data_IF_175886363804
#
_entry.id   IF_175886363804
#
_cell.length_a   1.000
_cell.length_b   1.000
_cell.length_c   1.000
_cell.angle_alpha   90.00
_cell.angle_beta   90.00
_cell.angle_gamma   90.00
#
_symmetry.space_group_name_H-M   'P 1'
#
loop_
_entity.id
_entity.type
_entity.pdbx_description
1 polymer ?
#
# COMPACT_ATOMS: atom_id res chain seq x y z
N UNK A 1 -17.22 2.87 -51.73
CA UNK A 1 -18.44 3.14 -50.83
C UNK A 1 -18.70 1.67 -50.43
N UNK A 2 -18.82 1.84 -49.09
CA UNK A 2 -18.78 1.37 -48.01
C UNK A 2 -18.62 1.97 -46.71
N UNK A 3 -19.53 3.17 -45.61
CA UNK A 3 -19.05 3.33 -44.92
C UNK A 3 -19.01 2.35 -43.77
N UNK A 4 -18.50 2.22 -42.65
CA UNK A 4 -18.12 1.84 -41.53
C UNK A 4 -18.79 2.68 -40.28
N UNK A 5 -19.64 1.93 -40.03
CA UNK A 5 -20.48 2.98 -38.53
C UNK A 5 -19.23 2.50 -37.37
N UNK A 6 -18.69 3.45 -36.56
CA UNK A 6 -18.18 3.27 -35.28
C UNK A 6 -19.37 3.75 -34.52
N UNK A 7 -19.55 2.96 -33.80
CA UNK A 7 -20.34 2.74 -32.94
C UNK A 7 -19.88 3.90 -31.44
N UNK A 8 -20.15 4.73 -30.90
CA UNK A 8 -20.12 5.48 -29.68
C UNK A 8 -20.02 4.60 -28.59
N UNK A 9 -19.20 3.96 -27.81
CA UNK A 9 -19.48 3.82 -26.58
C UNK A 9 -20.11 4.62 -25.73
N UNK A 10 -21.00 4.74 -24.68
CA UNK A 10 -22.02 5.69 -24.12
C UNK A 10 -20.79 5.78 -23.06
N UNK A 11 -20.39 6.79 -22.02
CA UNK A 11 -19.87 7.41 -21.79
C UNK A 11 -20.66 6.76 -20.01
N UNK A 12 -20.01 6.09 -18.86
CA UNK A 12 -20.65 5.69 -17.27
C UNK A 12 -21.16 6.64 -17.30
N UNK A 13 -22.51 6.45 -16.28
CA UNK A 13 -22.96 7.27 -15.39
C UNK A 13 -22.42 7.96 -14.63
N UNK A 14 -21.98 9.39 -14.47
CA UNK A 14 -21.41 10.51 -13.55
C UNK A 14 -22.83 10.73 -12.64
N UNK A 15 -21.69 9.91 -11.48
CA UNK A 15 -22.32 9.93 -9.82
C UNK A 15 -23.06 11.22 -9.36
N UNK A 16 -24.14 11.91 -8.91
CA UNK A 16 -24.52 13.12 -9.21
C UNK A 16 -23.90 13.94 -7.67
N UNK A 17 -23.36 12.88 -7.16
CA UNK A 17 -22.80 13.67 -5.52
C UNK A 17 -21.10 14.12 -6.08
N UNK A 18 -21.76 15.58 -5.50
CA UNK A 18 -20.58 16.67 -6.18
C UNK A 18 -19.67 16.31 -5.09
N UNK A 19 -18.55 16.01 -6.03
CA UNK A 19 -16.94 15.81 -5.35
C UNK A 19 -16.60 17.38 -5.52
N UNK A 20 -16.30 17.44 -4.10
CA UNK A 20 -15.57 19.50 -3.92
C UNK A 20 -14.85 19.07 -2.54
N UNK A 21 -13.44 19.64 -2.86
CA UNK A 21 -12.34 19.79 -1.64
C UNK A 21 -13.47 20.51 -0.37
N UNK A 22 -13.16 19.78 0.69
CA UNK A 22 -13.84 20.62 1.92
C UNK A 22 -12.63 20.54 2.80
N UNK A 23 -13.03 21.82 3.34
CA UNK A 23 -11.90 22.39 4.35
C UNK A 23 -12.51 21.40 5.79
N UNK A 24 -11.71 21.22 6.76
CA UNK A 24 -12.29 20.74 8.02
C UNK A 24 -13.17 21.22 8.59
N UNK A 25 -13.59 22.56 8.40
CA UNK A 25 -14.94 23.41 8.54
C UNK A 25 -16.34 22.52 7.86
N UNK A 26 -15.81 22.56 6.25
CA UNK A 26 -17.13 22.34 5.77
C UNK A 26 -17.09 20.47 5.54
N UNK A 27 -15.80 19.71 6.16
CA UNK A 27 -16.36 18.14 6.88
C UNK A 27 -16.82 18.21 7.73
N UNK A 28 -17.00 18.96 9.21
CA UNK A 28 -17.41 18.82 9.99
C UNK A 28 -18.72 19.17 10.05
N UNK A 29 -19.03 20.12 9.60
CA UNK A 29 -20.59 20.58 9.02
C UNK A 29 -21.45 19.74 8.04
N UNK A 30 -21.07 18.88 7.16
CA UNK A 30 -21.49 17.72 6.35
C UNK A 30 -22.42 17.15 7.22
N UNK A 31 -21.36 16.72 8.54
CA UNK A 31 -21.75 15.39 9.58
C UNK A 31 -22.67 15.59 10.60
N UNK A 32 -23.77 17.08 10.12
CA UNK A 32 -24.75 17.42 11.07
C UNK A 32 -24.66 18.20 12.48
N UNK A 33 -25.07 19.28 12.41
CA UNK A 33 -25.47 20.45 13.11
C UNK A 33 -24.93 20.39 14.54
N UNK A 34 -24.84 21.77 14.52
CA UNK A 34 -24.29 23.03 16.04
C UNK A 34 -23.66 22.47 17.46
N UNK A 35 -22.71 23.40 17.43
CA UNK A 35 -22.49 25.16 17.91
C UNK A 35 -21.12 25.28 18.60
N UNK A 36 -21.76 26.62 18.31
CA UNK A 36 -20.41 27.21 18.36
C UNK A 36 -20.17 28.06 20.57
N UNK A 37 -19.42 27.44 21.06
CA UNK A 37 -18.73 29.04 21.71
C UNK A 37 -17.79 28.48 22.07
N UNK A 38 -17.00 30.03 22.67
CA UNK A 38 -15.68 30.82 22.53
C UNK A 38 -14.97 30.14 24.11
N UNK A 39 -13.48 30.07 23.87
CA UNK A 39 -12.54 29.64 24.47
C UNK A 39 -12.54 30.71 25.83
N UNK A 40 -12.39 30.48 26.84
CA UNK A 40 -11.74 31.49 27.92
C UNK A 40 -10.86 30.19 28.81
N UNK A 41 -10.26 30.08 29.35
CA UNK A 41 -8.95 28.48 29.65
C UNK A 41 -9.55 28.40 31.20
N UNK A 42 -9.19 27.57 31.47
CA UNK A 42 -8.60 27.29 33.00
C UNK A 42 -7.77 25.84 33.54
N UNK A 43 -7.00 25.72 33.94
CA UNK A 43 -6.33 24.51 34.15
C UNK A 43 -6.84 24.20 35.15
N UNK A 44 -7.32 22.47 34.92
CA UNK A 44 -8.20 21.76 35.82
C UNK A 44 -7.90 20.34 35.62
N UNK A 45 -7.27 19.55 36.67
CA UNK A 45 -6.97 18.34 36.25
C UNK A 45 -7.81 17.29 36.48
N UNK A 46 -8.02 16.59 35.03
CA UNK A 46 -9.19 15.73 34.58
C UNK A 46 -8.65 14.08 34.28
N UNK A 47 -9.39 13.36 34.89
CA UNK A 47 -8.96 12.13 35.15
C UNK A 47 -8.88 11.37 33.82
N UNK A 48 -7.94 10.40 33.62
CA UNK A 48 -7.07 9.68 32.47
C UNK A 48 -8.36 8.65 32.45
N UNK A 49 -8.96 8.44 31.31
CA UNK A 49 -9.12 7.02 31.13
C UNK A 49 -8.31 6.47 30.19
N UNK A 50 -8.79 4.96 31.01
CA UNK A 50 -7.90 3.86 30.73
C UNK A 50 -7.98 3.32 29.21
N UNK A 51 -7.21 4.01 28.53
CA UNK A 51 -6.69 3.28 27.22
C UNK A 51 -5.92 1.99 27.34
N UNK A 52 -5.76 1.32 26.84
CA UNK A 52 -5.58 -0.38 26.87
C UNK A 52 -4.08 0.15 26.13
N UNK A 53 -3.33 0.09 27.24
CA UNK A 53 -1.73 0.06 27.33
C UNK A 53 -1.21 -0.51 26.02
N UNK A 54 -1.24 -0.65 24.48
CA UNK A 54 -0.39 -1.83 24.15
C UNK A 54 1.22 -1.41 25.05
N UNK A 55 1.69 -2.71 24.52
CA UNK A 55 3.15 -2.91 25.68
C UNK A 55 4.17 -2.08 24.91
N UNK A 56 4.96 -1.23 25.12
CA UNK A 56 5.49 -0.68 24.46
C UNK A 56 7.03 -2.32 24.70
N UNK A 57 7.33 -2.63 23.59
CA UNK A 57 8.42 -3.43 23.54
C UNK A 57 9.46 -2.63 23.05
N UNK A 58 10.03 -2.18 24.31
CA UNK A 58 11.29 -2.02 24.36
C UNK A 58 11.95 -2.28 26.11
N UNK A 59 12.98 -3.38 25.84
CA UNK A 59 13.78 -3.33 26.64
C UNK A 59 15.12 -3.93 25.71
N UNK A 60 16.28 -3.10 25.70
CA UNK A 60 17.21 -3.80 25.00
C UNK A 60 18.04 -4.43 25.93
N UNK A 61 18.11 -5.73 26.23
CA UNK A 61 19.31 -6.30 26.67
C UNK A 61 20.35 -6.36 25.72
N UNK A 62 21.37 -5.47 26.03
CA UNK A 62 22.92 -5.56 25.66
C UNK A 62 23.39 -6.90 25.86
N UNK A 63 22.40 -7.99 25.06
CA UNK A 63 23.36 -9.58 24.56
C UNK A 63 24.49 -9.21 23.43
N UNK A 64 25.37 -9.57 23.38
CA UNK A 64 26.65 -9.29 22.46
C UNK A 64 25.37 -9.32 20.83
N UNK A 65 25.50 -9.49 20.16
CA UNK A 65 24.93 -9.73 18.96
C UNK A 65 25.97 -11.22 18.25
N UNK A 66 25.24 -12.30 18.24
CA UNK A 66 25.66 -13.39 18.24
C UNK A 66 26.65 -13.19 16.73
N UNK A 67 27.91 -13.38 16.60
CA UNK A 67 28.38 -13.19 15.31
C UNK A 67 28.37 -14.92 14.63
N UNK A 68 27.43 -14.39 13.59
CA UNK A 68 26.76 -15.35 12.61
C UNK A 68 27.99 -15.87 12.14
N UNK A 69 28.02 -17.16 11.83
CA UNK A 69 28.78 -18.10 11.40
C UNK A 69 28.52 -17.90 9.54
N UNK A 70 29.56 -18.36 8.89
CA UNK A 70 29.01 -18.88 7.30
C UNK A 70 28.74 -19.80 6.93
N UNK A 71 28.19 -20.39 8.16
CA UNK A 71 27.58 -21.52 7.89
C UNK A 71 25.74 -21.67 8.63
N UNK A 72 25.58 -20.16 8.96
CA UNK A 72 24.09 -19.60 9.94
C UNK A 72 23.35 -19.87 8.56
N UNK A 73 22.19 -20.14 8.53
CA UNK A 73 20.65 -20.20 7.57
C UNK A 73 19.85 -19.17 7.88
N UNK A 74 19.61 -17.90 7.25
CA UNK A 74 19.05 -16.71 7.59
C UNK A 74 17.58 -16.69 6.95
N UNK A 75 16.64 -16.45 7.55
CA UNK A 75 15.06 -16.39 7.51
C UNK A 75 14.78 -15.44 7.43
N UNK A 76 14.12 -14.83 6.17
CA UNK A 76 13.68 -13.31 6.72
C UNK A 76 11.77 -13.54 6.11
N UNK A 77 10.85 -13.80 6.74
CA UNK A 77 9.16 -13.88 6.50
C UNK A 77 8.92 -12.04 5.99
N UNK A 78 7.64 -12.26 4.81
CA UNK A 78 7.61 -11.05 4.11
C UNK A 78 6.42 -11.39 3.85
N UNK A 79 5.35 -10.41 4.10
CA UNK A 79 4.24 -9.93 3.64
C UNK A 79 3.50 -8.43 3.24
N UNK A 80 2.79 -8.37 2.07
CA UNK A 80 2.54 -7.25 1.30
C UNK A 80 1.13 -7.27 1.09
N UNK A 81 0.30 -6.10 1.35
CA UNK A 81 -1.28 -5.76 1.11
C UNK A 81 -0.92 -4.41 0.19
N UNK A 82 -2.27 -4.69 -1.09
CA UNK A 82 -2.36 -3.38 -1.73
C UNK A 82 -2.29 -2.06 -1.83
N UNK A 83 -3.77 -1.30 -1.99
CA UNK A 83 -3.94 0.09 -2.15
C UNK A 83 -4.70 0.38 -0.73
N UNK A 84 -3.77 1.08 -0.05
CA UNK A 84 -4.67 1.88 1.00
C UNK A 84 -5.45 3.24 0.74
N UNK A 85 -7.12 3.37 0.29
CA UNK A 85 -6.98 4.56 -0.15
C UNK A 85 -8.18 4.58 0.64
N UNK A 86 -8.08 6.10 1.58
CA UNK A 86 -9.06 6.41 2.22
C UNK A 86 -9.82 7.62 1.62
N UNK A 87 -10.66 6.90 1.05
CA UNK A 87 -12.07 7.50 0.62
C UNK A 87 -12.70 8.35 1.47
N UNK A 88 -13.51 9.19 1.40
CA UNK A 88 -14.58 9.56 2.25
C UNK A 88 -15.37 8.66 2.90
N UNK A 89 -15.96 8.07 2.74
CA UNK A 89 -16.78 7.10 3.72
C UNK A 89 -15.74 5.96 4.40
N UNK A 90 -14.44 5.78 4.10
CA UNK A 90 -13.28 5.52 4.92
C UNK A 90 -13.17 6.31 6.24
N UNK A 91 -12.77 7.20 6.36
CA UNK A 91 -12.59 8.23 6.73
C UNK A 91 -14.09 8.32 8.00
N UNK A 92 -15.01 8.87 7.48
CA UNK A 92 -16.38 8.78 7.93
C UNK A 92 -16.38 7.62 9.04
N UNK A 93 -16.05 6.10 8.29
CA UNK A 93 -16.64 5.03 9.69
C UNK A 93 -14.69 4.88 10.67
N UNK A 94 -13.68 5.67 9.79
CA UNK A 94 -12.98 5.68 10.87
C UNK A 94 -13.16 6.58 11.94
N UNK A 95 -13.84 8.00 11.67
CA UNK A 95 -14.29 8.90 12.42
C UNK A 95 -15.72 8.44 13.50
N UNK A 96 -16.38 7.25 13.10
CA UNK A 96 -17.74 6.81 13.77
C UNK A 96 -16.85 5.78 15.17
N UNK A 97 -15.31 5.09 14.40
CA UNK A 97 -14.90 3.98 15.27
C UNK A 97 -14.37 4.97 16.60
N UNK A 98 -13.53 6.19 16.30
CA UNK A 98 -13.45 7.05 17.42
C UNK A 98 -13.86 6.85 18.77
N UNK A 99 -15.45 7.21 18.34
CA UNK A 99 -16.60 7.47 19.44
C UNK A 99 -17.65 8.42 19.34
N UNK A 100 -16.57 9.71 18.95
CA UNK A 100 -17.13 10.59 18.98
C UNK A 100 -17.31 11.45 17.55
N UNK A 101 -18.20 11.67 16.86
CA UNK A 101 -17.86 12.04 15.51
C UNK A 101 -17.66 13.36 14.90
N UNK A 102 -16.65 13.77 14.19
CA UNK A 102 -16.44 15.54 14.10
C UNK A 102 -15.64 16.04 14.87
N UNK A 103 -15.14 15.38 16.00
CA UNK A 103 -13.97 16.12 16.79
C UNK A 103 -12.10 15.66 16.43
N UNK A 104 -12.77 15.23 15.22
CA UNK A 104 -11.16 15.69 14.67
C UNK A 104 -10.29 14.05 14.89
N UNK A 105 -10.60 13.41 15.52
CA UNK A 105 -10.03 12.15 15.59
C UNK A 105 -10.97 11.01 14.95
N UNK A 106 -9.65 9.96 14.16
CA UNK A 106 -10.11 8.61 13.59
C UNK A 106 -9.66 7.57 13.99
N UNK A 107 -10.22 6.50 14.04
CA UNK A 107 -9.52 5.03 14.38
C UNK A 107 -10.05 4.04 13.18
N UNK A 108 -8.89 3.98 12.46
CA UNK A 108 -9.02 3.12 11.12
C UNK A 108 -8.53 1.41 12.17
N UNK A 109 -7.68 1.31 12.91
CA UNK A 109 -7.30 0.27 13.61
C UNK A 109 -8.71 -1.40 13.41
N UNK A 110 -9.75 -0.45 14.11
CA UNK A 110 -10.77 -1.94 13.55
C UNK A 110 -10.94 -2.53 12.29
N UNK A 111 -10.87 -1.67 11.02
CA UNK A 111 -10.71 -1.89 9.54
C UNK A 111 -9.85 -3.34 9.37
N UNK A 112 -8.72 -3.32 10.15
CA UNK A 112 -7.39 -4.24 9.80
C UNK A 112 -7.74 -5.46 10.66
N UNK A 113 -8.07 -5.74 11.60
CA UNK A 113 -8.56 -7.14 12.42
C UNK A 113 -8.23 -8.08 11.75
N UNK A 114 -9.01 -7.99 10.57
CA UNK A 114 -8.94 -9.47 9.87
C UNK A 114 -7.84 -10.06 9.63
N UNK A 115 -6.85 -8.80 9.80
CA UNK A 115 -5.38 -9.41 8.95
C UNK A 115 -4.04 -9.11 10.06
N UNK A 116 -4.65 -8.93 11.67
CA UNK A 116 -3.45 -8.79 12.42
C UNK A 116 -2.83 -9.94 12.95
N UNK A 117 -3.71 -11.20 12.27
CA UNK A 117 -2.12 -12.18 12.34
C UNK A 117 -1.50 -12.56 11.44
N UNK A 118 -1.82 -12.25 10.01
CA UNK A 118 -0.87 -12.10 9.03
C UNK A 118 0.19 -10.66 9.45
N UNK A 119 0.09 -9.75 9.98
CA UNK A 119 1.09 -8.86 9.89
C UNK A 119 1.94 -9.00 11.11
N UNK A 120 1.84 -9.46 12.34
CA UNK A 120 1.90 -9.96 13.69
C UNK A 120 3.01 -11.36 13.02
N UNK A 121 3.08 -12.01 12.22
CA UNK A 121 3.63 -13.52 11.88
C UNK A 121 4.57 -13.27 11.63
N UNK A 122 4.80 -11.88 10.63
CA UNK A 122 6.21 -11.52 9.50
C UNK A 122 6.99 -10.20 9.99
N UNK A 123 8.31 -10.66 9.50
CA UNK A 123 9.07 -9.69 10.15
C UNK A 123 9.37 -8.69 8.93
N UNK A 124 8.81 -8.25 7.82
CA UNK A 124 8.62 -7.50 6.90
C UNK A 124 7.16 -7.29 6.50
N UNK A 125 6.33 -6.14 6.73
CA UNK A 125 5.25 -6.06 6.55
C UNK A 125 4.91 -5.15 5.45
N UNK A 126 4.93 -5.36 4.21
CA UNK A 126 4.40 -3.76 3.07
C UNK A 126 3.25 -3.61 2.93
N UNK A 127 2.49 -2.01 2.69
CA UNK A 127 1.58 -1.70 3.16
C UNK A 127 1.41 -0.45 1.69
N UNK A 128 0.89 -0.71 0.56
CA UNK A 128 1.09 0.92 -0.42
C UNK A 128 -0.14 2.00 0.57
N UNK A 129 0.33 2.90 0.46
CA UNK A 129 -0.34 4.27 1.52
C UNK A 129 -0.51 5.11 -0.11
N UNK A 130 -1.44 5.15 -0.86
CA UNK A 130 -2.27 5.44 -1.83
C UNK A 130 -2.38 6.81 -1.92
N UNK A 131 -2.81 7.34 -1.03
CA UNK A 131 -3.77 8.33 -0.53
C UNK A 131 -2.69 9.24 0.64
N UNK A 132 -2.02 10.21 0.13
CA UNK A 132 -1.62 11.02 0.62
C UNK A 132 -1.99 12.05 1.99
N UNK A 133 -0.72 11.93 2.78
CA UNK A 133 -0.97 12.45 4.36
C UNK A 133 -0.39 13.96 3.91
N UNK A 134 -1.15 14.82 3.96
CA UNK A 134 -0.45 16.23 3.10
C UNK A 134 -0.81 17.22 4.36
N UNK A 135 -1.50 16.88 5.52
CA UNK A 135 -1.26 17.44 6.77
C UNK A 135 -2.97 17.91 6.95
N UNK A 136 -3.14 17.97 7.75
CA UNK A 136 -4.28 18.08 8.46
C UNK A 136 -5.08 19.70 7.85
N UNK A 137 -4.32 20.50 8.69
CA UNK A 137 -4.12 21.79 8.05
C UNK A 137 -4.23 22.02 7.13
N UNK A 138 -4.67 21.53 5.97
CA UNK A 138 -4.76 21.95 4.71
C UNK A 138 -6.12 21.24 4.00
N UNK A 139 -6.81 20.68 5.14
CA UNK A 139 -7.99 20.35 5.10
C UNK A 139 -8.20 18.48 4.45
N UNK A 140 -8.87 17.84 5.17
CA UNK A 140 -9.19 16.41 4.56
C UNK A 140 -9.97 17.14 3.10
N UNK A 141 -10.18 15.72 2.36
CA UNK A 141 -10.15 15.78 1.06
C UNK A 141 -10.37 14.45 0.80
N UNK A 142 -11.06 13.63 -0.38
CA UNK A 142 -11.54 12.78 -1.07
C UNK A 142 -11.50 13.18 -2.10
N UNK A 143 -11.86 11.89 -3.30
CA UNK A 143 -11.85 11.87 -4.82
C UNK A 143 -12.25 13.26 -5.34
N UNK A 144 -11.43 13.68 -6.46
CA UNK A 144 -10.18 12.99 -7.09
C UNK A 144 -9.19 13.87 -6.81
N UNK A 145 -8.88 14.61 -5.52
CA UNK A 145 -8.12 15.23 -4.57
C UNK A 145 -7.80 14.26 -3.41
N UNK A 146 -7.01 13.55 -2.79
CA UNK A 146 -7.10 12.96 -1.54
C UNK A 146 -6.06 13.92 -0.61
N UNK A 147 -6.51 14.19 0.90
CA UNK A 147 -5.71 14.16 1.50
C UNK A 147 -6.30 13.47 3.06
N UNK A 148 -5.60 12.27 3.30
CA UNK A 148 -6.07 11.83 4.51
C UNK A 148 -5.46 12.40 5.90
N UNK A 149 -6.45 11.90 7.29
CA UNK A 149 -6.04 12.26 8.49
C UNK A 149 -4.62 11.90 8.63
N UNK A 150 -3.36 12.84 9.18
CA UNK A 150 -2.75 12.36 9.51
C UNK A 150 -1.83 11.33 10.56
N UNK A 151 -2.85 10.73 11.39
CA UNK A 151 -2.92 9.83 12.28
C UNK A 151 -2.86 8.54 11.68
N UNK A 152 -3.43 8.51 10.76
CA UNK A 152 -3.41 7.01 9.78
C UNK A 152 -1.54 6.69 9.48
N UNK A 153 -0.58 7.22 10.04
CA UNK A 153 0.63 6.69 9.72
C UNK A 153 1.02 6.52 11.66
N UNK A 154 0.50 6.97 12.33
CA UNK A 154 0.97 6.61 13.42
C UNK A 154 -0.18 5.24 13.83
N UNK A 155 -1.45 4.61 13.54
CA UNK A 155 -2.11 3.39 13.27
C UNK A 155 -1.54 2.47 12.99
N UNK A 156 -0.92 2.86 11.30
CA UNK A 156 -0.64 1.88 10.29
C UNK A 156 0.66 1.46 10.96
N UNK A 157 1.73 2.15 11.89
CA UNK A 157 2.76 1.62 12.49
C UNK A 157 2.61 0.53 13.25
N UNK A 158 1.59 1.58 14.19
CA UNK A 158 1.56 0.88 15.20
C UNK A 158 0.64 -1.03 15.34
N UNK A 159 -0.14 -1.26 14.59
CA UNK A 159 -0.94 -1.98 13.82
C UNK A 159 0.20 -3.32 13.56
N UNK A 160 1.64 -2.90 12.77
CA UNK A 160 3.00 -3.71 12.97
C UNK A 160 3.32 -3.34 11.35
N UNK A 161 2.43 -3.23 10.49
CA UNK A 161 3.15 -2.34 9.46
C UNK A 161 4.59 -1.65 9.44
N UNK A 162 5.52 -2.20 8.88
CA UNK A 162 7.35 -1.45 8.57
C UNK A 162 7.61 -1.12 7.88
N UNK A 163 7.08 -1.52 6.33
CA UNK A 163 7.26 -0.94 5.06
C UNK A 163 6.15 -0.02 4.48
N UNK A 164 6.40 0.95 4.20
CA UNK A 164 5.35 1.67 3.12
C UNK A 164 5.42 2.57 2.21
N UNK A 165 4.93 2.40 1.22
CA UNK A 165 5.08 2.73 0.02
C UNK A 165 4.35 4.65 -0.04
N UNK A 166 4.70 6.09 -0.63
CA UNK A 166 3.74 7.09 -1.23
C UNK A 166 3.95 7.30 -2.23
N UNK A 167 4.78 6.48 -3.16
CA UNK A 167 4.48 6.85 -4.87
C UNK A 167 3.40 6.20 -5.14
N UNK A 168 2.94 6.86 -5.60
CA UNK A 168 1.45 6.55 -6.26
C UNK A 168 0.58 7.33 -7.13
N UNK A 169 -0.13 7.63 -7.97
CA UNK A 169 -0.78 8.59 -8.63
C UNK A 169 -1.55 9.59 -7.89
N UNK A 170 -1.94 9.23 -6.44
CA UNK A 170 -2.34 10.52 -5.61
C UNK A 170 -0.80 10.99 -4.94
N UNK A 171 0.50 11.10 -5.00
CA UNK A 171 1.01 11.81 -3.76
C UNK A 171 1.44 13.08 -4.31
N UNK A 172 1.19 13.70 -5.86
CA UNK A 172 1.14 15.20 -6.07
C UNK A 172 -0.17 15.38 -5.53
N UNK A 173 -1.31 15.09 -4.90
CA UNK A 173 -2.69 15.69 -4.81
C UNK A 173 -2.59 17.07 -3.98
N UNK A 174 -2.03 17.12 -3.28
CA UNK A 174 -1.48 18.28 -1.96
C UNK A 174 -0.16 19.04 -2.40
N UNK A 175 0.44 18.94 -3.72
CA UNK A 175 1.21 19.78 -4.20
C UNK A 175 2.52 19.42 -3.13
N UNK A 176 3.51 20.20 -3.54
CA UNK A 176 4.83 20.10 -2.84
C UNK A 176 4.59 20.26 -1.35
N UNK A 177 3.99 21.12 -0.93
CA UNK A 177 3.65 21.43 0.75
C UNK A 177 2.64 20.02 1.15
N UNK A 178 1.71 19.52 0.40
CA UNK A 178 1.83 18.21 0.98
C UNK A 178 2.65 17.07 1.18
N UNK A 179 3.05 17.15 0.03
CA UNK A 179 4.69 15.78 0.15
C UNK A 179 5.61 16.21 1.24
N UNK A 180 5.75 17.56 1.87
CA UNK A 180 6.96 17.79 2.76
C UNK A 180 6.17 17.87 4.12
N UNK A 181 4.93 17.77 4.28
CA UNK A 181 4.11 17.80 5.42
C UNK A 181 4.22 15.90 5.63
N UNK A 182 3.76 15.08 4.56
CA UNK A 182 3.94 13.73 4.31
C UNK A 182 4.79 13.02 4.82
N UNK A 183 6.03 13.88 4.64
CA UNK A 183 7.46 13.01 4.77
C UNK A 183 7.80 13.00 5.90
N UNK A 184 7.62 15.01 6.53
CA UNK A 184 7.43 14.47 7.93
C UNK A 184 6.59 13.99 9.25
N UNK A 185 5.55 13.36 8.61
CA UNK A 185 4.62 12.45 9.24
C UNK A 185 4.86 11.07 9.33
N UNK A 186 6.31 10.63 8.16
CA UNK A 186 6.10 9.00 8.38
C UNK A 186 7.33 9.35 8.89
N UNK A 187 8.44 10.41 8.73
CA UNK A 187 9.52 10.67 9.68
C UNK A 187 9.67 10.14 11.43
N UNK A 188 8.34 10.76 11.59
CA UNK A 188 8.19 10.40 12.53
C UNK A 188 7.84 8.94 13.64
N UNK A 189 7.71 8.22 12.38
CA UNK A 189 7.06 6.63 12.88
C UNK A 189 8.78 5.80 12.49
N UNK A 190 9.03 5.44 13.97
CA UNK A 190 10.14 5.27 14.16
C UNK A 190 10.82 3.31 13.57
N UNK A 191 9.69 3.12 13.29
CA UNK A 191 9.54 1.53 13.04
C UNK A 191 9.17 1.37 11.50
N UNK A 192 8.78 2.46 10.85
CA UNK A 192 8.24 2.20 9.10
C UNK A 192 9.60 3.12 8.42
N UNK A 193 9.62 2.09 7.31
CA UNK A 193 10.51 2.53 6.40
C UNK A 193 9.79 3.15 5.33
N UNK A 194 9.57 4.03 4.59
CA UNK A 194 8.78 5.25 4.08
C UNK A 194 9.87 5.31 2.40
N UNK A 195 9.37 5.07 1.57
CA UNK A 195 9.81 5.70 0.02
C UNK A 195 8.71 5.91 -0.82
N UNK A 196 9.52 6.44 -1.70
CA UNK A 196 8.39 6.54 -2.79
C UNK A 196 8.23 8.30 -2.92
N UNK A 197 8.34 9.29 -1.64
CA UNK A 197 8.49 10.69 -1.68
C UNK A 197 9.51 11.36 -0.79
N UNK A 198 9.86 12.25 -0.86
CA UNK A 198 11.12 12.97 -0.10
C UNK A 198 10.97 14.10 0.53
N UNK A 199 11.75 14.52 1.24
CA UNK A 199 11.68 15.97 1.54
C UNK A 199 13.07 16.82 0.97
N UNK A 200 14.09 16.20 0.43
CA UNK A 200 14.81 16.99 -0.51
C UNK A 200 15.52 15.96 -1.56
N UNK A 201 16.64 16.93 -2.13
CA UNK A 201 17.61 16.09 -2.97
C UNK A 201 18.33 14.63 -2.07
N UNK A 202 19.24 15.23 -1.01
CA UNK A 202 19.82 14.59 -0.17
C UNK A 202 19.35 13.32 0.11
N UNK A 203 17.55 13.38 0.62
CA UNK A 203 16.94 12.81 0.91
C UNK A 203 16.38 11.48 0.20
N UNK A 204 16.49 11.97 -1.70
CA UNK A 204 16.25 11.43 -2.74
C UNK A 204 17.20 10.40 -2.96
N UNK A 205 18.74 11.04 -2.90
CA UNK A 205 19.55 10.37 -2.89
C UNK A 205 19.82 9.12 -2.33
N UNK A 206 19.54 9.35 -1.12
CA UNK A 206 19.79 8.15 0.24
C UNK A 206 19.06 6.91 -0.02
N UNK A 207 19.37 5.68 -0.24
CA UNK A 207 18.78 4.36 -0.47
C UNK A 207 18.24 3.89 1.13
N UNK A 208 17.31 3.61 1.07
CA UNK A 208 15.89 3.07 1.80
C UNK A 208 16.26 1.49 2.34
N UNK A 209 17.38 1.79 3.38
CA UNK A 209 17.79 -0.22 4.21
C UNK A 209 17.45 -0.37 5.20
N UNK A 210 16.89 -1.45 5.79
CA UNK A 210 16.72 -1.91 6.76
C UNK A 210 17.78 -3.22 7.10
N UNK A 211 17.77 -3.58 8.21
CA UNK A 211 18.16 -5.24 8.36
C UNK A 211 17.51 -6.14 9.16
N UNK A 212 17.14 -7.17 8.75
CA UNK A 212 16.56 -8.18 9.47
C UNK A 212 17.01 -9.34 9.30
N UNK A 213 17.33 -10.27 10.64
CA UNK A 213 18.02 -11.20 10.41
C UNK A 213 19.19 -11.70 10.24
N UNK A 214 20.06 -10.89 10.05
CA UNK A 214 21.46 -10.32 9.44
C UNK A 214 21.15 -10.53 7.86
N UNK A 215 20.23 -10.15 7.20
CA UNK A 215 20.06 -9.72 5.66
C UNK A 215 19.85 -8.53 5.36
N UNK A 216 20.73 -7.45 4.73
CA UNK A 216 20.13 -6.17 4.40
C UNK A 216 19.14 -6.28 3.48
N UNK A 217 18.41 -5.27 3.35
CA UNK A 217 17.23 -5.09 2.48
C UNK A 217 17.38 -3.98 1.75
N UNK A 218 17.37 -3.67 1.02
CA UNK A 218 16.83 -2.08 0.04
C UNK A 218 15.57 -2.05 -0.41
N UNK A 219 14.85 -0.70 -0.20
CA UNK A 219 13.37 -0.86 -0.29
C UNK A 219 13.34 0.33 -1.35
N UNK A 220 12.78 0.57 -2.87
CA UNK A 220 12.50 1.34 -3.65
C UNK A 220 11.19 1.62 -3.99
N UNK A 221 10.68 2.47 -4.54
CA UNK A 221 9.71 3.01 -5.08
C UNK A 221 9.23 3.70 -6.47
N UNK A 222 7.72 3.20 -7.08
CA UNK A 222 8.06 4.12 -8.16
C UNK A 222 7.07 4.16 -8.15
N UNK A 223 6.12 5.64 -9.15
CA UNK A 223 4.79 5.01 -9.50
C UNK A 223 5.14 5.71 -11.67
N UNK A 224 4.28 5.59 -12.15
CA UNK A 224 3.99 5.65 -13.61
C UNK A 224 3.83 6.56 -14.00
N UNK A 225 2.20 6.69 -13.44
CA UNK A 225 1.59 8.35 -13.24
C UNK A 225 1.06 9.17 -12.03
N UNK A 226 0.64 10.32 -12.48
CA UNK A 226 0.34 11.10 -11.14
C UNK A 226 -0.89 11.73 -10.99
N UNK A 227 -1.66 11.65 -11.97
CA UNK A 227 -2.79 11.77 -12.55
C UNK A 227 -2.91 12.83 -13.26
N UNK A 228 -2.30 13.12 -14.29
CA UNK A 228 -1.90 14.48 -14.89
C UNK A 228 -1.31 15.65 -14.30
N UNK A 229 -0.95 15.38 -13.03
CA UNK A 229 -0.10 16.59 -11.91
C UNK A 229 1.20 16.80 -12.42
N UNK A 230 1.90 17.85 -12.90
CA UNK A 230 3.25 17.99 -13.10
C UNK A 230 4.23 18.03 -12.07
N UNK A 231 4.93 17.55 -12.27
CA UNK A 231 6.54 17.34 -10.68
C UNK A 231 6.84 19.07 -10.90
N UNK A 232 6.52 19.02 -9.67
CA UNK A 232 7.22 20.54 -9.27
C UNK A 232 8.55 20.81 -9.98
N UNK A 233 8.66 22.30 -10.90
CA UNK A 233 10.28 22.01 -11.54
C UNK A 233 11.11 22.71 -10.61
N UNK A 234 10.47 23.41 -9.08
CA UNK A 234 11.66 23.47 -8.02
C UNK A 234 11.90 22.24 -7.33
N UNK A 235 11.50 21.55 -7.22
CA UNK A 235 11.17 20.43 -7.10
C UNK A 235 11.29 18.75 -7.52
N UNK A 236 12.18 18.88 -8.14
CA UNK A 236 12.11 17.21 -9.26
C UNK A 236 12.13 15.85 -8.30
N UNK A 237 13.26 16.36 -7.56
CA UNK A 237 13.45 15.02 -6.12
C UNK A 237 12.28 15.06 -5.39
N UNK A 238 10.73 15.44 -5.46
CA UNK A 238 10.06 15.25 -4.63
C UNK A 238 8.98 14.18 -4.55
N UNK A 239 9.24 13.05 -5.72
CA UNK A 239 9.01 11.99 -6.07
C UNK A 239 9.51 11.44 -6.68
N UNK A 240 9.27 9.89 -6.79
CA UNK A 240 9.90 9.01 -7.78
C UNK A 240 8.90 9.11 -8.71
N UNK A 241 9.60 9.57 -10.00
CA UNK A 241 8.97 8.59 -11.32
C UNK A 241 9.38 7.17 -11.82
N UNK A 242 8.81 6.91 -12.16
CA UNK A 242 9.22 5.04 -13.01
C UNK A 242 9.94 5.62 -14.40
N UNK A 243 10.92 5.01 -14.59
CA UNK A 243 11.41 5.41 -15.87
C UNK A 243 13.18 4.64 -16.09
N UNK A 244 13.67 3.85 -16.85
CA UNK A 244 14.38 3.11 -17.10
C UNK A 244 15.73 3.57 -16.62
N UNK A 245 16.31 4.67 -16.86
CA UNK A 245 17.92 5.32 -16.38
C UNK A 245 17.33 5.52 -14.85
N UNK A 246 16.14 6.16 -14.04
CA UNK A 246 15.97 6.47 -12.76
C UNK A 246 15.86 4.76 -12.09
N UNK A 247 15.73 4.10 -12.29
CA UNK A 247 15.58 2.72 -11.47
C UNK A 247 16.85 2.31 -12.23
N UNK A 248 17.53 2.44 -13.16
CA UNK A 248 18.73 1.58 -13.16
C UNK A 248 19.88 2.07 -12.46
N UNK A 249 19.89 3.11 -11.99
CA UNK A 249 20.37 4.38 -11.28
C UNK A 249 20.57 4.10 -10.07
N UNK A 250 19.08 3.72 -9.58
CA UNK A 250 19.00 3.51 -8.27
C UNK A 250 19.32 2.28 -7.78
N UNK A 251 18.81 1.10 -8.98
CA UNK A 251 18.56 -0.46 -8.31
C UNK A 251 20.59 -0.62 -8.19
N UNK A 252 21.36 -0.10 -9.08
CA UNK A 252 23.13 -0.26 -8.92
C UNK A 252 23.32 0.42 -8.15
N UNK A 253 22.77 1.79 -7.44
CA UNK A 253 22.98 1.89 -5.85
C UNK A 253 22.61 1.31 -5.13
N UNK A 254 21.79 0.88 -4.49
CA UNK A 254 20.93 -0.47 -3.99
C UNK A 254 21.29 -1.67 -3.56
N UNK A 255 22.18 -2.10 -4.62
CA UNK A 255 22.77 -3.19 -4.59
C UNK A 255 24.42 -3.63 -4.33
N UNK A 256 24.82 -2.01 -4.17
CA UNK A 256 25.86 -2.07 -3.56
C UNK A 256 25.79 -2.23 -1.99
N UNK A 257 24.58 -1.96 -1.60
CA UNK A 257 24.37 -1.96 -0.03
C UNK A 257 23.76 -2.49 0.35
N UNK A 258 22.75 -3.51 -0.16
CA UNK A 258 21.75 -4.58 0.24
C UNK A 258 22.56 -5.96 0.01
N UNK A 259 21.55 -6.88 0.34
CA UNK A 259 21.52 -8.05 0.17
C UNK A 259 20.45 -8.97 -0.89
N UNK A 260 18.92 -7.93 -0.58
CA UNK A 260 18.10 -8.14 -0.78
C UNK A 260 17.48 -6.72 -1.50
N UNK A 261 16.89 -6.49 -2.98
CA UNK A 261 16.21 -5.50 -3.57
C UNK A 261 14.87 -5.87 -3.58
N UNK A 262 14.18 -4.55 -3.18
CA UNK A 262 12.44 -4.91 -3.34
C UNK A 262 11.97 -3.44 -3.78
N UNK A 263 11.38 -3.48 -5.13
CA UNK A 263 10.80 -2.61 -5.66
C UNK A 263 9.41 -2.39 -5.47
N UNK A 264 8.83 -1.82 -4.79
CA UNK A 264 7.01 -1.24 -4.98
C UNK A 264 6.95 -0.31 -6.33
N UNK A 265 5.99 -1.02 -7.00
CA UNK A 265 5.49 -0.53 -8.27
C UNK A 265 4.06 0.27 -8.17
N UNK A 266 3.78 1.41 -8.13
CA UNK A 266 2.42 1.96 -8.73
C UNK A 266 2.63 2.63 -10.12
N UNK A 267 1.38 1.21 -10.81
CA UNK A 267 1.54 1.29 -12.26
C UNK A 267 0.52 0.22 -12.79
N UNK A 268 0.12 0.97 -14.15
CA UNK A 268 -0.93 -0.26 -14.76
C UNK A 268 -1.93 0.54 -15.19
N UNK A 269 -3.07 -0.11 -15.51
CA UNK A 269 -4.21 0.55 -16.26
C UNK A 269 -5.23 0.34 -15.15
N UNK A 270 -6.24 0.69 -14.69
CA UNK A 270 -7.04 0.86 -13.23
C UNK A 270 -7.87 -0.32 -13.95
N UNK A 271 -8.66 -1.26 -13.35
CA UNK A 271 -9.71 -2.34 -13.04
C UNK A 271 -9.04 -3.50 -14.59
N UNK A 272 -8.16 -3.48 -14.92
CA UNK A 272 -7.72 -4.62 -15.92
C UNK A 272 -6.70 -5.92 -14.74
N UNK A 273 -7.58 -6.51 -14.87
CA UNK A 273 -6.86 -8.18 -14.26
C UNK A 273 -5.48 -8.64 -15.28
N UNK A 274 -5.24 -7.65 -16.09
CA UNK A 274 -4.08 -8.63 -16.53
C UNK A 274 -2.94 -7.43 -16.82
N UNK A 275 -1.40 -7.66 -16.64
CA UNK A 275 -0.84 -6.66 -16.99
C UNK A 275 -0.47 -5.86 -18.11
N UNK A 276 -0.42 -4.78 -18.49
CA UNK A 276 -0.29 -3.95 -19.73
C UNK A 276 1.03 -4.02 -19.94
N UNK A 277 1.76 -3.85 -21.41
CA UNK A 277 2.86 -3.63 -22.25
C UNK A 277 3.55 -3.02 -21.28
N UNK A 278 3.50 -1.58 -20.37
CA UNK A 278 4.59 -1.01 -19.94
C UNK A 278 4.72 -1.65 -18.52
N UNK A 279 3.75 -2.44 -17.97
CA UNK A 279 4.19 -3.30 -16.44
C UNK A 279 5.20 -3.91 -17.01
N UNK A 280 4.75 -4.83 -17.91
CA UNK A 280 5.75 -5.95 -18.67
C UNK A 280 6.93 -5.27 -19.20
N UNK A 281 7.09 -4.25 -19.32
CA UNK A 281 8.42 -3.61 -19.64
C UNK A 281 9.64 -3.48 -18.89
N UNK A 282 8.82 -2.89 -17.74
CA UNK A 282 9.81 -2.08 -16.30
C UNK A 282 9.89 -3.91 -15.15
N UNK A 283 8.96 -4.25 -15.59
CA UNK A 283 9.26 -5.87 -14.82
C UNK A 283 10.81 -6.57 -15.47
N UNK A 284 10.74 -6.58 -16.76
CA UNK A 284 11.59 -6.95 -17.25
C UNK A 284 12.98 -6.41 -17.37
N UNK A 285 12.84 -4.91 -17.25
CA UNK A 285 13.51 -4.25 -17.05
C UNK A 285 14.40 -4.56 -15.84
N UNK A 286 13.54 -4.22 -14.92
CA UNK A 286 14.15 -4.38 -13.10
C UNK A 286 14.80 -6.12 -13.14
N UNK A 287 14.47 -7.37 -13.87
CA UNK A 287 14.97 -8.32 -13.70
C UNK A 287 15.87 -7.91 -14.19
N UNK A 288 16.73 -7.58 -15.57
CA UNK A 288 17.77 -7.10 -15.51
C UNK A 288 18.81 -7.38 -14.82
N UNK A 289 18.07 -5.74 -14.27
CA UNK A 289 18.90 -4.91 -13.58
C UNK A 289 19.63 -6.18 -12.18
N UNK A 290 18.41 -7.24 -11.88
CA UNK A 290 18.93 -8.51 -11.01
C UNK A 290 17.74 -7.89 -9.80
N UNK A 291 17.16 -7.02 -9.59
CA UNK A 291 15.85 -6.89 -8.59
C UNK A 291 15.37 -8.19 -7.92
N UNK A 292 15.50 -8.22 -6.78
CA UNK A 292 15.12 -9.78 -6.26
C UNK A 292 13.10 -10.07 -6.42
N UNK A 293 12.39 -8.97 -5.82
CA UNK A 293 11.32 -8.89 -5.70
C UNK A 293 10.26 -7.44 -6.07
N UNK A 294 9.53 -7.70 -6.89
CA UNK A 294 9.03 -6.60 -7.49
C UNK A 294 7.19 -6.59 -6.81
N UNK A 295 6.83 -5.88 -6.59
CA UNK A 295 5.67 -5.81 -5.59
C UNK A 295 4.70 -4.61 -6.19
N UNK A 296 3.87 -4.86 -6.94
CA UNK A 296 2.49 -4.43 -7.87
C UNK A 296 1.07 -3.78 -6.96
N UNK A 297 0.95 -2.43 -7.32
CA UNK A 297 -0.59 -2.08 -7.17
C UNK A 297 -0.76 -0.61 -8.00
N UNK A 298 -2.11 -0.02 -7.66
CA UNK A 298 -2.78 0.71 -8.70
C UNK A 298 -3.64 0.56 -9.49
N UNK A 299 -3.87 -0.71 -10.00
CA UNK A 299 -4.77 -1.36 -10.69
C UNK A 299 -6.31 -1.73 -10.04
N UNK A 300 -6.34 -1.73 -8.77
CA UNK A 300 -7.30 -1.68 -7.99
C UNK A 300 -8.01 -2.84 -8.31
N UNK A 301 -7.27 -4.09 -8.63
CA UNK A 301 -7.71 -4.95 -8.89
C UNK A 301 -6.54 -5.98 -8.72
N UNK A 302 -6.46 -7.53 -8.37
CA UNK A 302 -5.36 -8.38 -8.40
C UNK A 302 -4.93 -8.51 -9.63
N UNK A 303 -4.13 -8.52 -9.82
CA UNK A 303 -2.97 -9.38 -11.09
C UNK A 303 -2.33 -10.35 -10.97
N UNK A 304 -1.61 -11.21 -12.21
CA UNK A 304 -0.85 -12.58 -11.62
C UNK A 304 0.23 -12.51 -11.38
N UNK A 305 0.87 -13.31 -10.66
CA UNK A 305 2.10 -13.08 -10.12
C UNK A 305 3.33 -14.02 -11.12
N UNK A 306 4.58 -13.72 -11.71
CA UNK A 306 5.15 -14.43 -12.48
C UNK A 306 6.63 -13.96 -12.24
N UNK A 307 7.41 -14.94 -12.45
CA UNK A 307 8.65 -14.78 -12.67
C UNK A 307 9.68 -14.59 -13.84
N UNK A 308 10.17 -13.24 -14.04
CA UNK A 308 10.87 -13.06 -15.06
C UNK A 308 12.51 -13.06 -14.54
N UNK A 309 13.19 -13.27 -15.73
CA UNK A 309 15.07 -13.83 -15.86
C UNK A 309 15.60 -12.86 -16.61
N UNK A 310 16.57 -12.53 -15.83
CA UNK A 310 17.80 -11.66 -16.46
C UNK A 310 18.43 -11.75 -17.42
N UNK A 311 18.45 -10.83 -18.06
CA UNK A 311 19.32 -10.92 -19.55
C UNK A 311 20.37 -9.68 -19.35
N UNK A 312 21.32 -9.88 -19.54
CA UNK A 312 22.38 -8.59 -20.36
C UNK A 312 22.33 -8.04 -21.68
N UNK A 313 23.29 -7.24 -21.99
CA UNK A 313 22.61 -6.19 -23.40
C UNK A 313 22.70 -6.99 -24.58
N UNK A 314 23.33 -8.20 -24.22
CA UNK A 314 24.15 -9.17 -25.19
C UNK A 314 22.53 -9.93 -25.65
N UNK A 315 21.90 -10.11 -24.75
CA UNK A 315 21.01 -11.41 -24.51
C UNK A 315 20.88 -12.68 -23.70
N UNK A 316 22.25 -12.73 -23.17
CA UNK A 316 22.52 -13.73 -22.31
C UNK A 316 21.74 -13.75 -21.53
N UNK A 317 21.30 -14.93 -20.51
CA UNK A 317 20.78 -15.02 -19.47
C UNK A 317 22.02 -14.47 -18.22
N UNK A 318 21.58 -13.66 -17.80
CA UNK A 318 22.67 -13.83 -16.18
C UNK A 318 22.63 -14.59 -15.30
N UNK A 319 21.52 -15.35 -15.01
CA UNK A 319 21.57 -16.25 -13.88
C UNK A 319 20.35 -15.59 -12.93
N UNK A 320 20.11 -14.50 -12.79
CA UNK A 320 19.15 -13.78 -11.97
C UNK A 320 18.01 -13.88 -12.04
N UNK A 321 16.57 -14.32 -11.29
CA UNK A 321 15.56 -14.14 -11.53
C UNK A 321 14.84 -12.96 -10.46
N UNK A 322 13.64 -12.40 -10.74
CA UNK A 322 12.72 -12.04 -9.93
C UNK A 322 11.38 -12.32 -10.31
N UNK A 323 10.53 -12.42 -8.90
CA UNK A 323 9.71 -12.54 -8.78
C UNK A 323 8.76 -10.87 -8.84
N UNK A 324 7.62 -11.06 -9.75
CA UNK A 324 6.77 -9.79 -9.36
C UNK A 324 5.34 -10.47 -9.29
N UNK A 325 4.90 -9.47 -8.53
CA UNK A 325 3.30 -9.65 -7.93
C UNK A 325 2.74 -8.32 -8.98
N UNK A 326 1.78 -8.66 -9.95
CA UNK A 326 1.75 -7.38 -10.77
C UNK A 326 0.93 -6.17 -10.26
N UNK A 327 -0.07 -6.98 -9.56
CA UNK A 327 -1.12 -5.89 -8.18
C UNK A 327 -1.72 -6.70 -7.42
N UNK A 328 -1.84 -6.31 -6.20
CA UNK A 328 -2.22 -7.26 -5.14
C UNK A 328 -3.97 -6.58 -4.78
N UNK A 329 -4.24 -5.60 -5.56
CA UNK A 329 -5.76 -4.82 -5.49
C UNK A 329 -5.51 -4.05 -4.77
N UNK A 330 -7.26 -4.01 -4.03
CA UNK A 330 -7.14 -2.80 -3.29
C UNK A 330 -7.02 -3.65 -2.17
N UNK A 331 -6.40 -2.56 -0.53
CA UNK A 331 -5.99 -3.39 0.35
C UNK A 331 -7.64 -2.95 1.27
N UNK A 332 -8.13 -1.44 1.54
CA UNK A 332 -8.89 -0.80 2.24
C UNK A 332 -9.44 0.27 1.22
N UNK A 333 -10.64 0.24 0.73
CA UNK A 333 -11.49 1.20 -0.30
C UNK A 333 -12.37 1.40 -0.10
N UNK A 334 -13.23 2.19 -0.79
CA UNK A 334 -14.72 2.81 -0.92
C UNK A 334 -15.06 2.29 -2.32
N UNK A 335 -14.17 1.74 -3.26
CA UNK A 335 -14.48 1.72 -4.45
C UNK A 335 -15.98 0.58 -4.92
N UNK A 336 -17.05 0.94 -5.66
CA UNK A 336 -18.57 0.73 -5.75
C UNK A 336 -18.45 -0.86 -6.56
N UNK A 337 -17.06 -1.52 -7.40
CA UNK A 337 -17.04 -2.58 -7.93
C UNK A 337 -16.65 -3.78 -7.37
N UNK A 338 -17.78 -4.75 -7.69
CA UNK A 338 -17.28 -5.86 -7.21
C UNK A 338 -16.06 -7.00 -7.18
N UNK A 339 -14.74 -6.34 -8.30
CA UNK A 339 -14.31 -6.84 -8.42
C UNK A 339 -12.78 -6.11 -7.99
N UNK A 340 -13.29 -4.84 -7.65
CA UNK A 340 -11.88 -4.35 -7.10
C UNK A 340 -12.40 -4.21 -5.13
N UNK A 341 -13.13 -5.49 -5.02
CA UNK A 341 -13.76 -5.53 -3.71
C UNK A 341 -12.94 -6.95 -3.23
N UNK A 342 -12.49 -7.61 -4.18
CA UNK A 342 -11.47 -9.00 -3.93
C UNK A 342 -10.37 -8.86 -4.00
N UNK A 343 -8.96 -9.38 -3.33
CA UNK A 343 -7.62 -8.58 -2.88
C UNK A 343 -6.92 -9.68 -2.33
N UNK A 344 -5.96 -9.01 -2.14
CA UNK A 344 -4.92 -10.53 -1.32
C UNK A 344 -3.64 -9.85 -0.51
N UNK A 345 -3.21 -10.83 0.51
CA UNK A 345 -1.87 -10.73 0.27
C UNK A 345 -1.34 -11.84 0.19
N UNK A 346 -0.30 -10.99 -0.40
CA UNK A 346 0.90 -11.78 -0.53
C UNK A 346 1.74 -11.97 0.33
N UNK A 347 2.53 -13.51 0.50
CA UNK A 347 3.86 -13.95 1.74
C UNK A 347 4.61 -14.37 0.74
N UNK A 348 5.83 -14.02 1.40
CA UNK A 348 7.27 -15.13 0.92
C UNK A 348 8.28 -15.07 2.18
N UNK A 349 9.12 -15.74 1.86
CA UNK A 349 10.54 -16.25 2.83
C UNK A 349 11.38 -15.95 1.71
N UNK A 350 12.77 -15.11 2.41
CA UNK A 350 13.97 -14.72 2.03
C UNK A 350 14.66 -15.91 2.91
N UNK A 351 15.61 -16.22 1.93
CA UNK A 351 16.32 -17.74 2.67
C UNK A 351 18.24 -17.63 1.91
N UNK A 352 18.89 -17.48 2.61
CA UNK A 352 20.20 -17.24 2.38
C UNK A 352 21.27 -18.33 3.15
N UNK A 353 21.73 -19.08 3.20
CA UNK A 353 22.75 -19.67 3.69
C UNK A 353 24.14 -18.77 3.86
N UNK A 354 24.72 -18.76 4.77
CA UNK A 354 26.13 -18.15 5.15
C UNK A 354 25.75 -16.31 4.76
N UNK A 355 26.78 -15.74 5.10
CA UNK A 355 27.10 -14.55 4.45
C UNK A 355 26.72 -13.93 3.49
N UNK A 356 27.27 -14.51 2.53
CA UNK A 356 27.69 -14.66 1.24
C UNK A 356 26.73 -15.05 0.04
N UNK A 357 26.69 -14.66 -0.87
CA UNK A 357 25.47 -15.34 -2.05
C UNK A 357 23.99 -14.32 -2.10
N UNK A 358 23.13 -14.61 -3.33
CA UNK A 358 22.19 -14.09 -3.07
C UNK A 358 21.31 -14.61 -2.31
N UNK A 359 20.36 -14.12 -1.81
CA UNK A 359 19.03 -15.10 -1.07
C UNK A 359 18.02 -14.92 -2.01
N UNK A 360 17.42 -16.46 -2.11
CA UNK A 360 16.13 -16.97 -2.56
C UNK A 360 15.19 -16.92 -1.97
N UNK A 361 14.04 -16.75 -2.58
CA UNK A 361 12.67 -16.72 -2.37
C UNK A 361 12.00 -17.60 -2.86
N UNK A 362 11.61 -18.38 -1.15
CA UNK A 362 10.23 -19.03 -1.12
C UNK A 362 8.87 -19.24 -0.08
N UNK A 363 8.81 -20.34 -0.17
CA UNK A 363 7.25 -20.16 0.27
C UNK A 363 6.11 -19.46 0.08
N UNK A 364 6.26 -19.22 -1.25
CA UNK A 364 5.29 -17.93 -1.90
C UNK A 364 3.57 -18.39 -1.22
N UNK A 365 2.85 -17.56 -0.46
CA UNK A 365 1.66 -17.69 -0.99
C UNK A 365 0.86 -16.81 -1.06
N UNK A 366 -0.37 -16.67 -1.45
CA UNK A 366 -1.41 -15.89 -1.63
C UNK A 366 -2.68 -15.67 -0.68
N UNK A 367 -2.71 -15.44 0.07
CA UNK A 367 -4.04 -15.01 0.99
C UNK A 367 -5.54 -14.41 0.74
N UNK A 368 -5.96 -14.54 -0.06
CA UNK A 368 -7.51 -14.19 -0.67
C UNK A 368 -8.12 -13.31 0.50
N UNK A 369 -8.30 -11.84 0.26
CA UNK A 369 -8.56 -11.23 1.10
C UNK A 369 -10.56 -10.60 0.67
N UNK A 370 -10.91 -9.69 1.30
CA UNK A 370 -12.17 -9.16 0.76
C UNK A 370 -12.31 -7.88 1.79
N UNK A 371 -12.32 -6.86 1.38
CA UNK A 371 -12.66 -5.32 1.58
C UNK A 371 -14.26 -5.75 1.80
N UNK A 372 -14.64 -5.76 2.80
CA UNK A 372 -16.12 -5.24 3.51
C UNK A 372 -16.97 -4.13 3.59
N UNK A 373 -17.43 -3.38 2.66
CA UNK A 373 -18.26 -2.55 2.89
C UNK A 373 -20.19 -2.67 2.79
N UNK A 374 -20.15 -2.22 3.81
CA UNK A 374 -21.56 -2.24 4.54
C UNK A 374 -22.21 -1.34 5.27
N UNK A 375 -23.01 -0.15 4.84
CA UNK A 375 -23.64 1.02 5.33
C UNK A 375 -22.99 2.05 6.56
N UNK A 376 -21.58 2.23 5.60
CA UNK A 376 -20.92 2.96 6.37
C UNK A 376 -19.88 2.01 7.27
N UNK A 377 -19.86 1.38 7.53
CA UNK A 377 -18.70 -0.04 8.35
C UNK A 377 -17.80 -0.38 6.93
N UNK A 378 -16.55 -0.29 7.35
CA UNK A 378 -15.32 -1.11 6.42
C UNK A 378 -14.60 -1.88 7.03
N UNK A 379 -14.01 -3.15 6.54
CA UNK A 379 -13.31 -4.16 7.19
C UNK A 379 -12.68 -5.13 6.16
N UNK A 380 -11.50 -5.08 5.98
CA UNK A 380 -10.62 -6.20 5.66
C UNK A 380 -10.97 -7.73 6.55
N UNK A 381 -11.55 -8.45 5.47
CA UNK A 381 -11.32 -10.02 5.87
C UNK A 381 -10.40 -11.06 4.63
N UNK A 382 -10.10 -11.99 5.70
CA UNK A 382 -9.66 -13.11 4.59
C UNK A 382 -10.80 -14.17 4.20
N UNK A 383 -11.04 -14.50 3.07
CA UNK A 383 -11.99 -14.90 2.71
C UNK A 383 -12.41 -16.48 2.88
N UNK A 384 -11.39 -16.79 3.45
CA UNK A 384 -11.78 -18.14 4.87
C UNK A 384 -12.54 -17.90 5.65
N UNK A 385 -12.54 -16.89 5.98
CA UNK A 385 -13.08 -16.39 7.25
C UNK A 385 -14.38 -15.38 7.03
N UNK A 386 -14.83 -15.04 5.63
CA UNK A 386 -15.47 -14.18 5.15
C UNK A 386 -17.08 -15.07 4.85
N UNK A 387 -17.91 -14.72 5.87
CA UNK A 387 -19.04 -16.09 5.92
C UNK A 387 -20.24 -15.51 4.83
N UNK A 388 -20.84 -16.72 4.26
CA UNK A 388 -22.02 -16.16 3.09
C UNK A 388 -23.07 -15.00 3.59
N UNK A 389 -23.02 -14.96 5.02
CA UNK A 389 -24.21 -13.54 5.24
C UNK A 389 -23.33 -12.46 5.59
N UNK A 390 -22.24 -12.27 5.80
CA UNK A 390 -21.16 -11.15 5.68
C UNK A 390 -21.25 -10.97 3.83
N UNK A 391 -20.93 -11.70 3.24
CA UNK A 391 -21.02 -11.52 1.62
C UNK A 391 -22.03 -10.92 1.31
N UNK A 392 -23.25 -11.30 1.65
CA UNK A 392 -24.84 -10.93 1.13
C UNK A 392 -25.17 -9.74 1.77
N UNK A 393 -24.42 -9.44 2.58
CA UNK A 393 -24.54 -7.52 3.31
C UNK A 393 -23.41 -7.11 2.46
N UNK A 394 -22.43 -7.06 1.98
CA UNK A 394 -21.73 -6.20 0.91
C UNK A 394 -22.30 -5.64 0.17
N UNK A 395 -22.52 -3.88 -0.38
CA UNK A 395 -22.38 -3.05 -1.28
C UNK A 395 -22.59 -3.68 -2.60
N UNK A 396 -21.30 -4.18 -3.34
CA UNK A 396 -21.60 -4.89 -4.45
C UNK A 396 -21.11 -5.96 -4.35
N UNK A 397 -20.64 -6.84 -3.82
CA UNK A 397 -20.43 -8.32 -3.72
C UNK A 397 -21.62 -8.84 -3.81
N UNK A 398 -22.67 -7.85 -2.61
CA UNK A 398 -24.06 -8.70 -2.42
C UNK A 398 -24.82 -8.89 -3.51
N UNK A 399 -24.10 -8.12 -4.05
CA UNK A 399 -25.18 -7.99 -5.75
C UNK A 399 -25.05 -9.17 -6.79
N UNK A 400 -23.92 -10.00 -6.79
CA UNK A 400 -23.51 -10.72 -7.38
C UNK A 400 -24.57 -12.46 -7.36
N UNK A 401 -24.87 -13.17 -7.81
CA UNK A 401 -25.71 -14.41 -7.46
C UNK A 401 -25.10 -15.19 -7.11
N UNK A 402 -23.72 -15.40 -6.37
CA UNK A 402 -23.09 -16.52 -5.63
C UNK A 402 -22.07 -15.60 -5.20
N UNK A 403 -22.11 -14.81 -4.00
CA UNK A 403 -21.32 -13.12 -3.49
C UNK A 403 -19.82 -13.98 -3.32
N UNK A 404 -19.99 -14.94 -2.32
CA UNK A 404 -18.84 -15.36 -1.96
C UNK A 404 -17.88 -16.45 -2.99
N UNK A 405 -18.55 -17.45 -3.57
CA UNK A 405 -18.12 -18.16 -4.97
C UNK A 405 -17.56 -16.83 -5.91
N UNK A 406 -18.02 -15.55 -6.30
CA UNK A 406 -17.46 -14.72 -7.08
C UNK A 406 -16.08 -14.62 -6.55
N UNK A 407 -15.73 -14.03 -5.15
CA UNK A 407 -14.15 -13.79 -4.92
C UNK A 407 -13.50 -15.28 -5.08
N UNK A 408 -13.84 -16.07 -4.76
CA UNK A 408 -13.34 -17.61 -4.77
C UNK A 408 -12.91 -17.70 -6.83
N UNK A 409 -13.64 -17.64 -7.27
CA UNK A 409 -13.25 -18.09 -8.61
C UNK A 409 -12.89 -16.75 -9.32
N UNK A 410 -13.00 -15.54 -9.06
CA UNK A 410 -12.07 -14.22 -9.15
C UNK A 410 -10.18 -14.84 -8.88
N UNK A 411 -10.26 -14.77 -7.68
CA UNK A 411 -9.21 -15.25 -7.18
C UNK A 411 -8.44 -16.67 -8.46
N UNK A 412 -9.14 -17.59 -8.12
CA UNK A 412 -8.61 -18.54 -8.77
C UNK A 412 -8.32 -18.45 -10.02
N UNK A 413 -9.25 -17.62 -11.06
CA UNK A 413 -8.69 -17.33 -11.95
C UNK A 413 -7.72 -16.21 -12.36
N UNK A 414 -7.52 -15.75 -11.35
CA UNK A 414 -6.22 -14.33 -12.06
C UNK A 414 -5.21 -15.19 -11.15
N UNK A 415 -5.37 -15.41 -9.96
CA UNK A 415 -3.99 -15.61 -8.99
C UNK A 415 -3.68 -17.51 -9.01
N UNK A 416 -4.67 -18.30 -9.61
CA UNK A 416 -4.65 -19.78 -9.62
C UNK A 416 -3.13 -20.45 -10.51
N UNK A 417 -3.38 -19.87 -11.54
CA UNK A 417 -2.43 -20.09 -12.99
C UNK A 417 -0.99 -18.97 -12.32
N UNK A 418 -0.50 -18.77 -11.52
CA UNK A 418 0.85 -18.12 -10.97
C UNK A 418 1.47 -19.52 -9.92
N UNK A 419 0.76 -20.63 -9.82
CA UNK A 419 1.17 -21.50 -9.15
C UNK A 419 1.54 -21.34 -7.61
N UNK A 420 1.60 -19.75 -7.11
CA UNK A 420 1.86 -19.73 -5.62
C UNK A 420 0.33 -20.63 -5.01
N UNK A 421 0.77 -20.72 -3.69
CA UNK A 421 -0.19 -21.47 -2.92
C UNK A 421 -1.37 -20.68 -2.59
N UNK A 422 -2.17 -20.89 -2.79
CA UNK A 422 -3.16 -20.04 -2.55
C UNK A 422 -4.31 -20.35 -0.54
N UNK A 423 -3.80 -20.15 0.07
CA UNK A 423 -4.25 -20.20 1.86
C UNK A 423 -5.97 -20.02 1.38
N UNK A 424 -6.71 -20.79 0.61
CA UNK A 424 -8.56 -20.90 1.10
C UNK A 424 -9.06 -20.91 2.21
#
# INVERSE_FOLDING_TARGET
MSASHFAKQDSAPVNPHGTGRLSRREFLAASGALLALACTGSLGAGQAHAGTRYASFASESSEPTPTLSDETYRRVSFSAVGDNLMNYPVVEAADANAGTTGDGWFDFTPMYQGVGDIVSSHDLNFIDIETILGGDDLGLSGYPVFNSPSCLAEQITGYGWNLCTTATNHTLDMGLTGILNSCATWAAQTNMLMTGSFSSQEDRDRIRTCERNGMTFAFLSYADDFNGIPIPSEAPWCVAQAGDDAMTSDVTRAKEVADVVIVAMSWGSEYEHSPNDLQRHYAQHLANLGVDLIVGFGPHVIQPIEWYYGYDNDGNPTGTSTLVVFSLGNFLSNQPYSYANVEGCFTCEFERLGTKGRATITNLAWTPLVNHISSGWHQVFKLKDYTDDLAATHESIGLESDPRGYCYNLTQQVIGPSGVYIDW
#
